data_IF_456467696817
#
_entry.id   IF_456467696817
#
_cell.length_a   1.000
_cell.length_b   1.000
_cell.length_c   1.000
_cell.angle_alpha   90.00
_cell.angle_beta   90.00
_cell.angle_gamma   90.00
#
_symmetry.space_group_name_H-M   'P 1'
#
loop_
_entity.id
_entity.type
_entity.pdbx_description
1 polymer ?
#
# COMPACT_ATOMS: atom_id res chain seq x y z
N UNK A 1 -2.03 5.88 16.54
CA UNK A 1 -0.47 4.94 16.19
C UNK A 1 -1.35 3.80 14.25
N UNK A 2 -0.20 3.87 13.42
CA UNK A 2 -1.07 3.01 13.04
C UNK A 2 -0.07 1.74 12.72
N UNK A 3 -1.37 0.47 12.32
CA UNK A 3 -0.83 -0.85 12.58
C UNK A 3 -1.10 -1.75 11.74
N UNK A 4 0.02 -2.66 10.86
CA UNK A 4 -0.30 -3.10 9.88
C UNK A 4 -1.18 -4.45 10.17
N UNK A 5 -2.32 -4.47 9.39
CA UNK A 5 -3.52 -5.73 9.69
C UNK A 5 -5.07 -5.09 9.68
N UNK A 6 -5.99 -6.24 9.75
CA UNK A 6 -7.05 -6.32 10.06
C UNK A 6 -7.83 -5.17 11.39
N UNK A 7 -8.16 -4.34 11.58
CA UNK A 7 -8.45 -3.72 12.93
C UNK A 7 -9.83 -2.75 13.10
N UNK A 8 -10.31 -3.97 14.28
CA UNK A 8 -11.59 -3.03 14.93
C UNK A 8 -11.09 -2.03 16.32
N UNK A 9 -11.80 -0.87 15.28
CA UNK A 9 -11.37 -0.08 15.91
C UNK A 9 -12.19 0.44 17.21
N UNK A 10 -13.67 -0.37 17.06
CA UNK A 10 -14.34 -0.21 18.38
C UNK A 10 -14.31 -0.66 19.55
N UNK A 11 -14.02 -1.97 18.88
CA UNK A 11 -13.21 -2.77 20.19
C UNK A 11 -11.54 -2.69 20.25
N UNK A 12 -10.96 -2.11 20.05
CA UNK A 12 -9.65 -1.65 19.67
C UNK A 12 -8.55 -3.04 19.70
N UNK A 13 -9.01 -4.26 18.70
CA UNK A 13 -8.52 -5.12 18.50
C UNK A 13 -8.23 -4.88 17.55
N UNK A 14 -6.42 -6.08 17.31
CA UNK A 14 -6.28 -6.55 16.20
C UNK A 14 -6.66 -8.05 15.51
N UNK A 15 -7.79 -7.75 14.76
CA UNK A 15 -8.48 -9.37 14.32
C UNK A 15 -7.58 -10.20 13.69
N UNK A 16 -6.86 -9.68 12.98
CA UNK A 16 -5.46 -10.38 12.25
C UNK A 16 -4.41 -9.60 11.80
N UNK A 17 -3.04 -9.80 11.98
CA UNK A 17 -2.09 -9.24 11.41
C UNK A 17 -1.13 -10.31 11.12
N UNK A 18 -0.74 -10.55 9.37
CA UNK A 18 0.25 -11.57 9.31
C UNK A 18 1.55 -11.05 9.66
N UNK A 19 1.59 -9.90 9.25
CA UNK A 19 3.38 -8.90 9.27
C UNK A 19 2.89 -9.31 11.22
N UNK A 20 2.70 -9.11 11.68
CA UNK A 20 2.41 -9.13 12.84
C UNK A 20 2.92 -10.50 13.43
N UNK A 21 2.14 -11.26 13.10
CA UNK A 21 2.16 -13.08 13.85
C UNK A 21 0.83 -12.42 14.62
N UNK A 22 -0.41 -12.01 14.95
CA UNK A 22 -0.93 -12.01 15.66
C UNK A 22 -2.54 -11.76 15.11
N UNK A 23 -2.99 -12.72 16.05
CA UNK A 23 -4.87 -12.85 16.01
C UNK A 23 -6.02 -12.58 16.93
N UNK A 24 -6.40 -11.84 17.09
CA UNK A 24 -7.65 -11.30 17.89
C UNK A 24 -7.22 -10.69 19.41
N UNK A 25 -6.03 -9.56 19.33
CA UNK A 25 -5.18 -9.06 20.08
C UNK A 25 -6.06 -7.70 20.50
N UNK A 26 -6.23 -7.62 21.97
CA UNK A 26 -6.37 -6.73 22.24
C UNK A 26 -5.26 -5.40 22.38
N UNK A 27 -5.60 -3.86 22.05
CA UNK A 27 -4.32 -3.06 22.47
C UNK A 27 -4.90 -1.96 23.23
N UNK A 28 -6.34 -2.42 24.28
CA UNK A 28 -6.75 -1.94 25.29
C UNK A 28 -5.48 -1.15 26.36
N UNK A 29 -4.98 -2.62 26.25
CA UNK A 29 -3.60 -2.06 27.22
C UNK A 29 -3.02 -0.83 27.00
N UNK A 30 -2.86 -0.38 25.75
CA UNK A 30 -1.66 1.01 25.40
C UNK A 30 -2.50 2.25 26.07
N UNK A 31 -4.07 2.54 25.95
CA UNK A 31 -4.67 3.56 26.68
C UNK A 31 -4.34 3.40 28.07
N UNK A 32 -4.57 2.03 28.76
CA UNK A 32 -4.21 2.06 30.09
C UNK A 32 -2.89 2.70 30.51
N UNK A 33 -1.47 2.16 29.70
CA UNK A 33 -0.18 2.71 29.83
C UNK A 33 0.18 3.93 29.91
N UNK A 34 -0.56 4.45 28.82
CA UNK A 34 -0.27 5.84 28.65
C UNK A 34 -0.89 7.02 28.96
N UNK A 35 -2.17 6.06 29.70
CA UNK A 35 -3.38 7.30 30.24
C UNK A 35 -4.04 8.24 29.16
N UNK A 36 -3.69 8.34 27.97
CA UNK A 36 -4.66 8.94 26.48
C UNK A 36 -5.37 8.16 26.07
N UNK A 37 -6.12 8.57 25.50
CA UNK A 37 -7.21 8.05 24.10
C UNK A 37 -6.00 7.94 23.01
N UNK A 38 -5.97 6.32 22.61
CA UNK A 38 -5.22 6.22 21.45
C UNK A 38 -6.36 5.86 20.61
N UNK A 39 -6.08 6.22 19.53
CA UNK A 39 -6.53 6.07 17.87
C UNK A 39 -5.62 4.78 17.49
N UNK A 40 -6.35 4.08 17.18
CA UNK A 40 -5.73 2.52 16.11
C UNK A 40 -5.90 2.79 14.59
N UNK A 41 -5.43 2.63 13.39
CA UNK A 41 -5.86 2.74 12.34
C UNK A 41 -4.93 1.18 11.77
N UNK A 42 -5.17 0.59 10.65
CA UNK A 42 -4.67 0.31 9.35
C UNK A 42 -3.43 1.05 8.80
N UNK A 43 -2.05 0.52 8.39
CA UNK A 43 -1.51 1.40 7.74
C UNK A 43 -1.41 1.69 6.63
N UNK A 44 -2.00 1.34 5.60
CA UNK A 44 -2.71 1.77 4.52
C UNK A 44 -3.44 2.31 4.20
N UNK A 45 -4.49 2.27 5.47
CA UNK A 45 -5.58 2.87 5.78
C UNK A 45 -4.76 4.49 6.12
N UNK A 46 -4.24 4.70 7.31
CA UNK A 46 -3.38 5.87 7.56
C UNK A 46 -2.63 6.33 6.67
N UNK A 47 -1.74 5.74 5.64
CA UNK A 47 -1.09 6.46 4.79
C UNK A 47 -2.63 7.16 3.50
N UNK A 48 -3.57 6.25 3.03
CA UNK A 48 -4.31 7.04 2.36
C UNK A 48 -4.77 8.26 3.31
N UNK A 49 -5.21 8.29 4.63
CA UNK A 49 -5.38 9.74 4.74
C UNK A 49 -4.60 10.65 5.22
N UNK A 50 -2.88 10.18 4.76
CA UNK A 50 -2.00 11.38 4.86
C UNK A 50 -2.15 12.34 3.40
N UNK A 51 -2.99 12.00 2.58
CA UNK A 51 -2.87 11.96 0.64
C UNK A 51 -4.27 13.00 1.04
N UNK A 52 -3.99 14.40 0.08
CA UNK A 52 -5.24 15.72 0.41
C UNK A 52 -6.42 15.13 -0.31
N UNK A 53 -7.30 15.17 0.75
CA UNK A 53 -8.77 14.83 0.56
C UNK A 53 -9.50 15.61 -1.08
N UNK A 54 -9.34 16.34 -0.60
CA UNK A 54 -9.75 17.33 -1.77
C UNK A 54 -8.89 17.16 -3.65
N UNK A 55 -7.87 16.69 -3.18
CA UNK A 55 -7.19 16.06 -4.19
C UNK A 55 -7.48 15.38 -4.61
N UNK A 56 -7.71 14.07 -3.75
CA UNK A 56 -8.08 12.87 -4.59
C UNK A 56 -9.42 12.22 -3.25
N UNK A 57 -10.54 12.64 -4.08
CA UNK A 57 -11.50 12.29 -3.55
C UNK A 57 -11.88 10.87 -3.73
N UNK A 58 -11.88 10.20 -4.88
CA UNK A 58 -12.22 8.72 -5.23
C UNK A 58 -11.05 8.46 -5.55
N UNK A 59 -9.99 7.57 -5.03
CA UNK A 59 -8.63 7.03 -5.35
C UNK A 59 -8.10 5.75 -4.53
N UNK A 60 -7.25 4.70 -5.05
CA UNK A 60 -6.86 3.85 -4.47
C UNK A 60 -5.38 4.09 -3.97
N UNK A 61 -4.83 3.62 -2.92
CA UNK A 61 -3.31 4.20 -2.32
C UNK A 61 -2.94 2.70 -2.19
N UNK A 62 -2.07 2.29 -3.08
CA UNK A 62 -1.14 0.94 -2.92
C UNK A 62 -0.20 1.41 -2.07
N UNK A 63 0.53 0.55 -0.78
CA UNK A 63 1.94 1.30 0.14
C UNK A 63 2.51 -0.23 0.10
N UNK A 64 3.64 0.09 -0.91
CA UNK A 64 4.69 -1.00 -1.87
C UNK A 64 5.65 -0.76 -0.29
N UNK A 65 5.50 -1.44 0.55
CA UNK A 65 6.44 -1.24 1.72
C UNK A 65 6.84 -2.69 1.83
N UNK A 66 7.42 -3.30 2.75
CA UNK A 66 8.01 -4.53 2.98
C UNK A 66 6.48 -6.05 3.03
N UNK A 67 5.57 -5.60 2.71
CA UNK A 67 4.25 -5.92 2.04
C UNK A 67 3.72 -5.22 1.35
N UNK A 68 2.70 -5.65 0.77
CA UNK A 68 2.00 -4.97 -0.03
C UNK A 68 0.45 -4.49 0.87
N UNK A 69 0.25 -3.40 1.36
CA UNK A 69 -1.17 -2.96 1.71
C UNK A 69 -1.56 -2.15 0.00
N UNK A 70 -2.88 -2.32 0.85
CA UNK A 70 -3.69 -0.99 0.06
C UNK A 70 -5.16 -0.65 1.12
N UNK A 71 -5.21 0.81 0.34
CA UNK A 71 -6.64 1.57 0.87
C UNK A 71 -7.56 2.27 -0.53
N UNK A 72 -8.59 2.69 0.41
CA UNK A 72 -9.30 3.70 -0.98
C UNK A 72 -9.96 4.21 -0.44
N UNK A 73 -10.11 5.64 -1.07
CA UNK A 73 -11.68 6.37 -0.58
C UNK A 73 -12.64 6.62 -1.65
N UNK A 74 -14.02 6.75 -1.53
CA UNK A 74 -15.17 7.18 -2.10
C UNK A 74 -15.32 8.43 -1.19
N UNK A 75 -15.77 9.34 -1.87
CA UNK A 75 -16.23 10.48 -1.68
C UNK A 75 -15.15 11.18 -0.75
N UNK A 76 -13.74 11.34 -0.74
CA UNK A 76 -13.57 11.61 0.25
C UNK A 76 -13.32 10.90 1.96
N UNK A 77 -13.99 9.58 1.86
CA UNK A 77 -14.08 8.86 2.76
C UNK A 77 -13.59 7.77 2.68
N UNK A 78 -12.35 6.88 3.71
CA UNK A 78 -12.06 5.64 3.48
C UNK A 78 -13.08 4.90 3.57
N UNK A 79 -13.02 3.98 2.65
CA UNK A 79 -13.91 2.84 2.58
C UNK A 79 -13.59 1.17 2.74
N UNK A 80 -14.08 0.64 3.86
CA UNK A 80 -13.44 -0.16 4.74
C UNK A 80 -13.89 -1.58 4.55
N UNK A 81 -15.20 -1.40 4.17
CA UNK A 81 -16.11 -2.51 3.74
C UNK A 81 -16.93 -2.91 4.99
N UNK A 82 -17.45 -4.29 4.82
CA UNK A 82 -18.65 -4.36 5.82
C UNK A 82 -17.63 -4.90 7.23
N UNK A 83 -16.42 -5.87 6.67
CA UNK A 83 -15.93 -6.84 7.88
C UNK A 83 -14.40 -5.86 7.93
N UNK A 84 -14.39 -4.64 7.71
CA UNK A 84 -12.78 -4.06 7.59
C UNK A 84 -11.86 -4.44 6.10
N UNK A 85 -11.88 -5.36 5.54
CA UNK A 85 -11.11 -5.97 4.90
C UNK A 85 -11.33 -5.51 3.65
N UNK A 86 -12.01 -3.81 3.37
CA UNK A 86 -11.28 -3.39 1.97
C UNK A 86 -9.96 -2.98 1.69
N UNK A 87 -10.02 -3.18 1.05
CA UNK A 87 -8.20 -2.75 0.41
C UNK A 87 -6.80 -4.10 0.23
N UNK A 88 -7.54 -5.30 1.18
CA UNK A 88 -6.50 -6.05 1.27
C UNK A 88 -6.05 -6.63 -0.56
N UNK A 89 -5.43 -5.48 -1.51
CA UNK A 89 -5.14 -5.77 -2.77
C UNK A 89 -3.94 -6.76 -2.75
N UNK A 90 -2.79 -6.25 -1.91
CA UNK A 90 -2.04 -7.25 -1.69
C UNK A 90 -2.41 -8.66 -1.31
N UNK A 91 -3.42 -9.56 -0.84
CA UNK A 91 -3.93 -10.88 -0.99
C UNK A 91 -4.71 -11.11 -2.48
N UNK A 92 -4.61 -10.37 -3.43
CA UNK A 92 -5.76 -10.23 -4.52
C UNK A 92 -4.29 -11.87 -5.81
N UNK A 93 -5.10 -12.54 -6.25
CA UNK A 93 -4.51 -13.68 -6.71
C UNK A 93 -4.16 -12.99 -8.65
N UNK A 94 -2.31 -12.75 -8.35
CA UNK A 94 -2.13 -12.01 -9.35
C UNK A 94 -1.64 -13.04 -10.37
N UNK A 95 -0.84 -13.88 -10.04
CA UNK A 95 -0.48 -15.06 -10.96
C UNK A 95 -1.26 -16.85 -10.23
N UNK A 96 -1.94 -17.27 -11.30
CA UNK A 96 -2.62 -18.51 -10.03
C UNK A 96 -1.52 -19.28 -10.28
N UNK A 97 -1.58 -19.98 -8.88
CA UNK A 97 -0.72 -21.20 -8.84
C UNK A 97 1.13 -20.68 -9.11
N UNK A 98 1.36 -19.12 -8.81
CA UNK A 98 2.42 -18.40 -8.66
C UNK A 98 3.34 -18.56 -7.17
N UNK A 99 4.11 -17.88 -7.11
CA UNK A 99 5.18 -17.68 -5.90
C UNK A 99 4.16 -17.67 -4.80
N UNK A 100 4.79 -18.38 -3.40
CA UNK A 100 4.08 -18.71 -1.96
C UNK A 100 3.80 -16.99 -1.32
N UNK A 101 2.70 -16.80 -0.67
CA UNK A 101 2.71 -15.49 -0.19
C UNK A 101 2.58 -15.86 1.27
N UNK A 102 2.85 -15.02 2.35
CA UNK A 102 3.02 -15.38 3.51
C UNK A 102 1.76 -15.76 4.59
N UNK A 103 0.67 -14.98 3.51
CA UNK A 103 -0.84 -15.46 4.01
C UNK A 103 -1.26 -17.11 4.20
N UNK A 104 -0.10 -17.68 3.02
CA UNK A 104 -0.46 -19.11 2.85
C UNK A 104 -1.44 -19.18 1.61
N UNK A 105 -1.26 -18.44 0.78
CA UNK A 105 -2.33 -18.88 -0.56
C UNK A 105 -0.97 -18.94 -1.55
N UNK A 106 -0.71 -19.38 -2.99
CA UNK A 106 0.14 -19.28 -3.86
C UNK A 106 -0.51 -17.55 -5.05
N UNK A 107 0.15 -17.21 -5.40
CA UNK A 107 0.18 -15.90 -6.03
C UNK A 107 -0.14 -14.95 -6.13
N UNK A 108 -0.74 -14.42 -4.80
CA UNK A 108 -1.32 -13.43 -4.15
C UNK A 108 -0.04 -12.05 -5.01
N UNK A 109 -0.84 -11.30 -5.03
CA UNK A 109 -0.17 -9.91 -5.73
C UNK A 109 1.39 -9.24 -4.78
N UNK A 110 0.98 -9.45 -3.45
CA UNK A 110 2.12 -9.40 -2.49
C UNK A 110 3.87 -9.99 -2.60
N UNK A 111 3.28 -11.34 -3.14
CA UNK A 111 4.24 -11.67 -3.48
C UNK A 111 5.20 -11.35 -4.87
N UNK A 112 4.61 -10.19 -5.73
CA UNK A 112 5.54 -9.67 -6.62
C UNK A 112 5.62 -8.40 -6.66
N UNK A 113 5.03 -7.79 -5.64
CA UNK A 113 4.95 -6.09 -5.59
C UNK A 113 4.95 -5.67 -4.82
N UNK A 114 5.27 -6.41 -3.75
CA UNK A 114 6.07 -6.16 -1.83
C UNK A 114 7.43 -5.42 -2.34
N UNK A 115 7.99 -4.33 -1.78
CA UNK A 115 9.23 -4.36 -1.05
C UNK A 115 10.27 -5.29 -1.17
N UNK A 116 9.64 -6.53 -0.15
CA UNK A 116 10.52 -7.73 0.10
C UNK A 116 11.06 -8.39 -1.73
N UNK A 117 10.35 -8.33 -2.01
CA UNK A 117 10.53 -8.69 -3.48
C UNK A 117 11.70 -8.26 -4.40
N UNK A 118 11.98 -7.03 -3.82
CA UNK A 118 13.47 -6.28 -4.34
C UNK A 118 14.74 -6.40 -3.11
N UNK A 119 14.16 -6.68 -2.35
CA UNK A 119 15.03 -6.52 -0.75
C UNK A 119 15.38 -7.65 -0.51
N UNK A 120 14.78 -9.01 -1.24
CA UNK A 120 15.29 -10.19 -0.95
C UNK A 120 15.16 -10.67 0.36
N UNK A 121 13.97 -10.11 1.08
CA UNK A 121 13.09 -10.34 2.28
C UNK A 121 14.37 -9.52 3.52
N UNK A 122 15.00 -8.41 3.19
CA UNK A 122 15.40 -7.95 4.03
C UNK A 122 17.21 -8.15 3.39
N UNK A 123 17.44 -8.55 3.13
CA UNK A 123 19.13 -9.02 2.24
C UNK A 123 19.50 -8.04 2.20
N UNK A 124 19.24 -7.46 1.34
CA UNK A 124 19.67 -6.43 1.06
C UNK A 124 18.97 -5.04 1.26
N UNK A 125 19.09 -3.41 1.04
CA UNK A 125 18.34 -2.21 1.36
C UNK A 125 17.49 -2.06 0.04
N UNK A 126 16.70 -1.35 0.08
CA UNK A 126 16.11 -0.88 -1.40
C UNK A 126 16.92 0.16 -1.84
N UNK A 127 17.44 1.30 -1.05
CA UNK A 127 18.67 1.80 -1.61
C UNK A 127 19.73 0.98 -2.07
N UNK A 128 20.54 -0.01 -1.75
CA UNK A 128 21.54 -0.92 -2.16
C UNK A 128 20.67 -1.57 -3.59
N UNK A 129 19.79 -1.95 -3.25
CA UNK A 129 19.44 -2.28 -4.53
C UNK A 129 18.94 -1.66 -5.78
N UNK A 130 18.63 0.09 -5.43
CA UNK A 130 18.66 1.03 -6.20
C UNK A 130 19.60 1.73 -7.00
N UNK A 131 21.00 1.50 -6.89
CA UNK A 131 22.46 1.88 -6.42
C UNK A 131 22.79 0.53 -7.71
N UNK A 132 22.55 -0.59 -7.47
CA UNK A 132 22.83 -1.50 -8.73
C UNK A 132 21.88 -1.24 -9.63
N UNK A 133 21.19 -0.78 -9.71
CA UNK A 133 20.20 -0.26 -10.83
C UNK A 133 20.97 0.64 -11.59
N UNK A 134 21.20 1.81 -10.93
CA UNK A 134 21.62 2.65 -11.28
C UNK A 134 23.08 2.35 -12.35
N UNK A 135 23.92 1.49 -11.68
CA UNK A 135 25.33 0.66 -11.64
C UNK A 135 24.94 -0.07 -12.84
N UNK A 136 23.84 -0.39 -13.24
CA UNK A 136 23.38 -0.76 -14.88
C UNK A 136 23.97 -2.72 -14.52
N UNK A 137 23.57 -3.23 -13.46
CA UNK A 137 23.48 -4.79 -12.96
C UNK A 137 22.27 -5.12 -13.87
N UNK A 138 22.96 -6.37 -14.33
CA UNK A 138 21.81 -6.73 -15.37
C UNK A 138 20.41 -7.66 -14.85
N UNK A 139 21.34 -8.62 -13.86
CA UNK A 139 20.01 -9.53 -13.33
C UNK A 139 19.08 -8.18 -12.88
N UNK A 140 19.55 -7.18 -12.11
CA UNK A 140 19.47 -6.28 -11.02
C UNK A 140 17.97 -5.59 -11.98
N UNK A 141 18.31 -5.25 -12.98
CA UNK A 141 17.66 -4.96 -13.99
C UNK A 141 16.39 -5.64 -14.55
N UNK A 142 16.59 -6.94 -14.52
CA UNK A 142 15.74 -8.05 -14.78
C UNK A 142 14.62 -8.35 -13.67
N UNK A 143 15.16 -8.17 -13.04
CA UNK A 143 14.40 -8.04 -11.54
C UNK A 143 13.17 -6.74 -11.29
N UNK A 144 13.92 -5.74 -11.72
CA UNK A 144 13.47 -3.98 -11.76
C UNK A 144 12.31 -4.42 -12.88
N UNK A 145 12.56 -5.05 -13.77
CA UNK A 145 11.38 -5.10 -15.05
C UNK A 145 10.46 -5.96 -14.84
N UNK A 146 10.60 -7.10 -14.21
CA UNK A 146 9.64 -8.53 -13.73
C UNK A 146 8.68 -7.43 -12.81
N UNK A 147 8.94 -7.09 -11.65
CA UNK A 147 8.60 -5.94 -10.75
C UNK A 147 7.49 -5.23 -11.29
N UNK A 148 7.82 -4.64 -12.24
CA UNK A 148 7.23 -3.48 -12.88
C UNK A 148 5.96 -3.73 -13.83
N UNK A 149 6.49 -5.07 -14.63
CA UNK A 149 5.44 -5.86 -15.18
C UNK A 149 4.67 -6.22 -14.49
N UNK A 150 4.53 -7.06 -13.31
CA UNK A 150 3.42 -7.60 -12.23
C UNK A 150 3.10 -6.14 -11.63
N UNK A 151 3.71 -5.33 -11.26
CA UNK A 151 2.62 -3.75 -10.77
C UNK A 151 1.84 -3.39 -11.98
N UNK A 152 2.25 -3.51 -13.29
CA UNK A 152 1.09 -2.50 -14.37
C UNK A 152 0.22 -3.62 -14.27
N UNK A 153 0.37 -4.98 -14.26
CA UNK A 153 -0.74 -5.88 -14.30
C UNK A 153 -1.70 -5.63 -13.07
N UNK A 154 -1.46 -5.59 -11.73
CA UNK A 154 -2.45 -5.26 -10.80
C UNK A 154 -2.76 -3.77 -10.98
N UNK A 155 -2.24 -2.95 -11.14
CA UNK A 155 -2.61 -1.32 -11.47
C UNK A 155 -3.93 -1.71 -12.52
N UNK A 156 -3.48 -2.25 -13.63
CA UNK A 156 -4.48 -2.34 -14.77
C UNK A 156 -5.47 -2.95 -13.96
N UNK A 157 -5.70 -4.17 -13.45
CA UNK A 157 -6.86 -4.53 -12.74
C UNK A 157 -7.56 -3.80 -11.44
N UNK A 158 -6.95 -3.39 -11.14
CA UNK A 158 -7.30 -2.09 -10.18
C UNK A 158 -8.26 -1.30 -11.10
N UNK A 159 -7.64 -0.45 -11.92
CA UNK A 159 -8.27 0.62 -12.91
C UNK A 159 -9.52 -0.03 -13.59
N UNK A 160 -9.78 -1.24 -13.88
CA UNK A 160 -10.60 -1.79 -14.61
C UNK A 160 -12.10 -1.80 -13.53
N UNK A 161 -11.46 -2.24 -12.28
CA UNK A 161 -12.65 -2.69 -11.30
C UNK A 161 -13.01 -1.16 -10.80
N UNK A 162 -12.02 -0.11 -10.40
CA UNK A 162 -12.81 0.64 -9.29
C UNK A 162 -12.69 2.13 -10.18
N UNK A 163 -11.89 2.18 -11.23
CA UNK A 163 -12.76 3.91 -12.65
C UNK A 163 -11.86 4.37 -11.22
N UNK A 164 -10.79 4.49 -10.54
CA UNK A 164 -10.15 5.74 -9.49
C UNK A 164 -8.44 5.72 -9.91
N UNK A 165 -8.18 6.88 -9.56
CA UNK A 165 -7.05 7.85 -9.51
C UNK A 165 -6.03 6.67 -8.40
N UNK A 166 -4.79 5.93 -8.75
CA UNK A 166 -3.77 5.20 -8.47
C UNK A 166 -2.69 5.70 -7.55
N UNK A 167 -2.47 5.97 -6.46
CA UNK A 167 -1.48 6.86 -5.79
C UNK A 167 -0.51 5.26 -5.55
N UNK A 168 0.78 6.04 -5.96
CA UNK A 168 1.53 4.83 -5.67
C UNK A 168 2.48 5.22 -4.33
N UNK A 169 2.55 4.51 -2.97
CA UNK A 169 3.06 4.85 -1.55
C UNK A 169 3.83 3.75 -1.87
N UNK A 170 4.40 4.19 -0.11
CA UNK A 170 5.48 3.59 0.85
C UNK A 170 6.59 4.03 -0.03
N UNK A 171 7.71 2.27 0.34
CA UNK A 171 9.53 2.59 0.08
C UNK A 171 9.24 2.46 -0.86
N UNK A 172 8.90 1.70 -2.06
CA UNK A 172 8.89 1.68 -3.46
C UNK A 172 8.07 2.71 -4.03
N UNK A 173 7.35 3.06 -3.81
CA UNK A 173 6.36 4.36 -4.19
C UNK A 173 6.93 5.75 -4.10
N UNK A 174 7.97 5.82 -3.34
CA UNK A 174 8.89 6.74 -3.46
C UNK A 174 10.19 7.24 -4.31
N UNK A 175 9.99 5.57 -4.69
CA UNK A 175 11.34 5.73 -5.88
C UNK A 175 10.62 5.93 -6.85
N UNK A 176 9.72 5.25 -7.78
CA UNK A 176 8.94 5.18 -8.51
C UNK A 176 8.27 6.30 -9.06
N UNK A 177 8.45 7.47 -8.55
CA UNK A 177 8.94 8.76 -9.17
C UNK A 177 9.72 9.35 -10.08
N UNK A 178 10.85 8.11 -10.02
CA UNK A 178 11.77 8.18 -11.36
C UNK A 178 11.31 7.36 -12.40
N UNK A 179 10.39 6.28 -12.27
CA UNK A 179 10.26 5.12 -12.96
C UNK A 179 8.80 5.26 -13.44
N UNK A 180 7.90 6.79 -13.64
CA UNK A 180 6.95 6.54 -13.70
C UNK A 180 6.61 6.81 -15.44
N UNK A 181 7.32 6.67 -16.06
CA UNK A 181 7.55 6.59 -17.72
C UNK A 181 7.69 5.33 -17.74
N UNK A 182 8.41 4.22 -17.56
CA UNK A 182 8.55 2.83 -18.19
C UNK A 182 7.48 1.99 -17.32
N UNK A 183 7.15 2.76 -16.05
CA UNK A 183 6.00 1.76 -15.56
C UNK A 183 4.51 2.52 -16.26
N UNK A 184 4.05 3.35 -16.68
CA UNK A 184 3.49 4.18 -17.40
C UNK A 184 3.10 3.07 -19.33
N UNK A 185 4.31 2.71 -19.85
CA UNK A 185 4.32 2.13 -20.88
C UNK A 185 3.93 0.73 -20.36
N UNK A 186 4.25 -0.17 -19.64
CA UNK A 186 3.84 -1.09 -19.03
C UNK A 186 2.28 -1.06 -19.00
N UNK A 187 1.94 -0.40 -17.87
CA UNK A 187 0.42 -0.04 -17.68
C UNK A 187 -0.08 -0.15 -19.26
N UNK A 188 0.41 0.53 -20.15
CA UNK A 188 -0.51 0.88 -21.39
C UNK A 188 -0.75 0.10 -22.28
N UNK A 189 0.37 -1.16 -21.82
CA UNK A 189 -0.30 -2.42 -22.67
C UNK A 189 -0.91 -3.63 -22.09
N UNK A 190 -1.58 -3.10 -21.24
CA UNK A 190 -2.05 -4.24 -20.24
C UNK A 190 -3.62 -3.27 -20.66
N UNK A 191 -3.67 -1.70 -20.70
CA UNK A 191 -5.18 -1.08 -21.01
C UNK A 191 -5.85 -1.17 -22.35
N UNK A 192 -6.63 -1.42 -22.85
CA UNK A 192 -7.35 -1.02 -23.89
C UNK A 192 -8.92 -0.19 -23.86
N UNK A 193 -8.29 0.93 -22.94
CA UNK A 193 -9.80 1.74 -22.93
C UNK A 193 -8.96 3.22 -22.61
N UNK A 194 -8.06 3.28 -22.41
CA UNK A 194 -7.60 4.43 -22.07
C UNK A 194 -6.11 4.75 -23.63
N UNK A 195 -5.74 6.14 -23.08
CA UNK A 195 -4.90 6.33 -23.95
C UNK A 195 -3.59 7.25 -23.11
N UNK A 196 -3.54 7.08 -21.97
CA UNK A 196 -2.35 7.68 -21.20
C UNK A 196 -2.94 6.93 -20.11
N UNK A 197 -2.22 7.33 -18.77
CA UNK A 197 -2.23 7.02 -17.52
C UNK A 197 -1.74 8.08 -16.18
N UNK A 198 -2.82 9.03 -17.04
CA UNK A 198 -2.83 10.28 -15.87
C UNK A 198 -3.56 9.72 -14.56
N UNK A 199 -4.21 8.86 -14.12
CA UNK A 199 -4.82 8.39 -13.31
C UNK A 199 -3.54 7.67 -12.18
N UNK A 200 -2.72 7.45 -12.27
CA UNK A 200 -0.88 7.33 -11.73
C UNK A 200 -1.01 8.29 -10.91
N UNK A 201 -0.93 8.22 -9.53
CA UNK A 201 -0.34 9.59 -9.05
C UNK A 201 0.84 8.92 -8.21
N UNK A 202 2.14 9.57 -7.68
CA UNK A 202 2.87 9.80 -6.99
C UNK A 202 2.43 10.31 -5.52
N UNK A 203 2.87 9.45 -4.25
CA UNK A 203 2.67 10.06 -3.10
C UNK A 203 2.91 11.23 -2.33
N UNK A 204 1.94 11.78 -2.03
CA UNK A 204 3.09 12.90 -1.49
C UNK A 204 3.82 13.04 -0.06
N UNK A 205 3.89 11.78 0.54
CA UNK A 205 4.48 11.03 2.12
C UNK A 205 5.55 10.36 1.35
N UNK A 206 6.33 9.74 1.68
CA UNK A 206 7.02 8.55 1.69
C UNK A 206 6.92 7.48 3.10
N UNK A 207 7.83 7.05 3.55
CA UNK A 207 8.51 6.53 4.64
C UNK A 207 7.68 7.00 5.73
N UNK A 208 7.03 8.41 6.27
CA UNK A 208 6.08 8.91 7.12
C UNK A 208 4.44 8.83 6.80
N UNK A 209 4.39 8.29 5.32
CA UNK A 209 2.84 8.33 5.18
C UNK A 209 1.91 8.12 6.64
N UNK A 210 2.04 6.57 6.49
CA UNK A 210 1.06 6.12 7.83
C UNK A 210 1.36 7.04 9.37
N UNK A 211 2.64 7.05 9.89
CA UNK A 211 2.43 8.52 10.97
C UNK A 211 1.64 9.52 10.53
N UNK A 212 1.78 10.12 9.45
CA UNK A 212 1.21 11.71 9.11
C UNK A 212 -0.19 11.40 9.47
N UNK A 213 -0.60 10.23 8.54
CA UNK A 213 -2.44 9.93 8.20
C UNK A 213 -3.10 9.58 9.71
N UNK A 214 -2.13 8.72 10.25
CA UNK A 214 -2.69 8.36 11.58
C UNK A 214 -2.69 9.75 12.77
N UNK A 215 -1.91 10.90 12.59
CA UNK A 215 -1.85 12.34 13.09
C UNK A 215 -2.88 12.83 12.74
N UNK A 216 -2.86 13.59 11.30
CA UNK A 216 -4.19 13.94 10.99
C UNK A 216 -5.51 13.52 10.68
N UNK A 217 -6.16 12.21 11.11
CA UNK A 217 -6.84 11.96 11.49
C UNK A 217 -7.46 12.17 12.60
N UNK A 218 -6.46 11.82 13.38
CA UNK A 218 -6.55 12.53 14.99
C UNK A 218 -7.21 13.99 15.73
N UNK A 219 -6.33 14.73 14.46
CA UNK A 219 -6.50 16.06 14.73
C UNK A 219 -7.80 16.72 13.96
N UNK A 220 -8.06 15.92 12.87
CA UNK A 220 -9.18 16.42 12.28
C UNK A 220 -10.73 15.52 13.27
N UNK A 221 -10.40 14.73 14.09
CA UNK A 221 -11.79 14.34 14.50
C UNK A 221 -11.77 15.18 15.57
N UNK A 222 -10.74 15.78 16.76
CA UNK A 222 -10.69 16.34 17.56
C UNK A 222 -11.10 17.74 18.20
N UNK A 223 -10.20 18.71 17.01
CA UNK A 223 -10.18 19.68 16.31
C UNK A 223 -10.93 20.46 15.77
N UNK A 224 -11.65 19.73 14.51
CA UNK A 224 -12.13 19.87 13.35
C UNK A 224 -11.26 20.05 12.13
N UNK A 225 -11.37 20.26 11.32
CA UNK A 225 -10.86 20.61 9.67
C UNK A 225 -10.04 21.59 9.50
N UNK A 226 -8.53 21.37 9.86
CA UNK A 226 -7.52 22.23 9.63
C UNK A 226 -7.68 22.88 7.96
#
# INVERSE_FOLDING_TARGET
MAIPGIIDQKERIVLKSHALGIENYSLRFLEQALEIPVYFENDANAAMLAEKKQKYPNAIYLSLNHTLGGAFCIDGKLFRGQNQKAGEFGHMILVPSGRKCYCGKLGCADAYCAASVLTQDNRQSLDAFMEKIESGDEKILQIWDEYLDHLAVLISNLRMAYDMDIILGGDVGGVLSDYMIPLGEKVMAYNGFEHDVSYLKNCSYKKEASAVGAAKYFFTKHMGEL
#
